data_IF_860545703532
#
_entry.id   IF_860545703532
#
_cell.length_a   1.000
_cell.length_b   1.000
_cell.length_c   1.000
_cell.angle_alpha   90.00
_cell.angle_beta   90.00
_cell.angle_gamma   90.00
#
_symmetry.space_group_name_H-M   'P 1'
#
loop_
_entity.id
_entity.type
_entity.pdbx_description
1 polymer ?
#
# COMPACT_ATOMS: atom_id res chain seq x y z
N UNK A 1 0.64 67.73 9.63
CA UNK A 1 0.37 66.62 10.53
C UNK A 1 -0.94 65.55 9.63
N UNK A 2 0.11 64.67 8.75
CA UNK A 2 -0.01 63.68 9.10
C UNK A 2 -0.86 62.88 8.89
N UNK A 3 -2.28 62.45 7.90
CA UNK A 3 -2.46 61.09 7.71
C UNK A 3 -1.97 59.92 7.97
N UNK A 4 -2.87 58.72 8.90
CA UNK A 4 -1.77 57.52 8.54
C UNK A 4 -2.62 56.64 7.55
N UNK A 5 -1.75 56.05 6.55
CA UNK A 5 -1.81 55.02 5.74
C UNK A 5 -1.93 53.52 6.18
N UNK A 6 -2.61 52.58 5.04
CA UNK A 6 -2.92 51.20 5.38
C UNK A 6 -2.27 50.53 6.04
N UNK A 7 -2.67 49.67 7.22
CA UNK A 7 -1.63 48.49 6.59
C UNK A 7 -2.39 47.11 5.91
N UNK A 8 -1.68 46.43 5.43
CA UNK A 8 -1.95 45.10 4.81
C UNK A 8 -1.45 44.25 5.80
N UNK A 9 -2.88 42.97 6.11
CA UNK A 9 -2.51 41.86 7.15
C UNK A 9 -2.62 40.59 5.97
N UNK A 10 -1.30 39.93 5.98
CA UNK A 10 -1.35 38.59 5.78
C UNK A 10 -1.72 37.76 6.22
N UNK A 11 -3.03 37.32 5.33
CA UNK A 11 -3.90 35.83 5.93
C UNK A 11 -3.25 34.93 5.28
N UNK A 12 -2.65 33.91 6.59
CA UNK A 12 -2.70 32.38 6.32
C UNK A 12 -3.90 31.78 6.46
N UNK A 13 -4.31 30.78 6.31
CA UNK A 13 -4.94 30.13 6.25
C UNK A 13 -4.61 28.70 7.04
N UNK A 14 -5.81 28.88 8.29
CA UNK A 14 -5.76 27.92 9.47
C UNK A 14 -7.00 27.08 9.11
N UNK A 15 -6.61 25.94 8.80
CA UNK A 15 -7.26 24.80 8.91
C UNK A 15 -6.49 23.70 8.76
N UNK A 16 -7.04 22.43 9.80
CA UNK A 16 -7.89 21.61 11.17
C UNK A 16 -7.26 21.19 11.92
N UNK A 17 -7.71 21.11 12.95
CA UNK A 17 -7.87 20.79 14.63
C UNK A 17 -9.40 20.02 14.78
N UNK A 18 -9.53 18.59 14.68
CA UNK A 18 -10.23 17.94 15.69
C UNK A 18 -9.79 16.81 16.21
N UNK A 19 -9.56 16.64 17.64
CA UNK A 19 -8.98 15.59 18.33
C UNK A 19 -8.76 14.13 18.10
N UNK A 20 -7.71 13.39 18.11
CA UNK A 20 -8.50 12.36 18.34
C UNK A 20 -7.48 11.41 19.77
N UNK A 21 -8.58 11.44 20.82
CA UNK A 21 -8.03 10.84 22.14
C UNK A 21 -8.08 9.20 21.70
N UNK A 22 -7.30 8.83 21.68
CA UNK A 22 -6.77 6.82 21.71
C UNK A 22 -7.06 6.38 22.91
N UNK A 23 -7.67 5.86 23.81
CA UNK A 23 -6.88 4.82 24.80
C UNK A 23 -6.17 4.12 24.84
N UNK A 24 -5.76 4.13 25.97
CA UNK A 24 -4.48 3.23 26.53
C UNK A 24 -4.30 1.80 26.58
N UNK A 25 -3.81 0.69 25.76
CA UNK A 25 -4.42 -0.73 26.12
C UNK A 25 -3.34 -1.34 27.07
N UNK A 26 -3.76 -1.62 28.08
CA UNK A 26 -2.59 -2.46 29.25
C UNK A 26 -2.92 -4.06 28.83
N UNK A 27 -1.59 -5.03 28.79
CA UNK A 27 -1.96 -6.27 29.17
C UNK A 27 -0.34 -6.90 29.51
N UNK A 28 -0.85 -7.52 29.84
CA UNK A 28 0.58 -8.53 30.90
C UNK A 28 1.79 -8.93 30.20
N UNK A 29 2.67 -9.59 31.25
CA UNK A 29 3.85 -10.04 31.16
C UNK A 29 3.35 -11.47 30.89
N UNK A 30 4.51 -12.46 30.30
CA UNK A 30 5.16 -13.04 31.01
C UNK A 30 6.81 -13.36 30.36
N UNK A 31 7.94 -13.17 31.00
CA UNK A 31 8.49 -14.42 31.14
C UNK A 31 9.85 -14.76 30.62
N UNK A 32 11.40 -14.45 30.78
CA UNK A 32 12.36 -14.10 29.67
C UNK A 32 12.72 -15.72 29.50
N UNK A 33 13.76 -15.10 28.72
CA UNK A 33 14.88 -16.41 28.65
C UNK A 33 15.95 -15.58 27.54
N UNK A 34 17.13 -15.68 27.66
CA UNK A 34 18.59 -14.81 27.22
C UNK A 34 18.50 -14.64 25.89
N UNK A 35 18.76 -13.79 25.75
CA UNK A 35 19.73 -13.95 24.04
C UNK A 35 21.41 -14.00 24.16
N UNK A 36 21.82 -14.57 23.80
CA UNK A 36 23.45 -14.36 23.22
C UNK A 36 23.49 -13.78 21.61
N UNK A 37 24.29 -12.78 21.96
CA UNK A 37 25.02 -11.66 20.93
C UNK A 37 26.04 -12.28 20.26
N UNK A 38 26.62 -12.40 19.28
CA UNK A 38 27.97 -11.98 18.26
C UNK A 38 28.43 -10.47 18.21
N UNK A 39 29.08 -9.92 18.34
CA UNK A 39 29.96 -8.54 18.41
C UNK A 39 30.41 -8.97 16.60
N UNK A 40 30.76 -7.62 16.52
CA UNK A 40 31.18 -6.95 14.95
C UNK A 40 32.56 -6.97 15.32
N UNK A 41 32.98 -6.91 13.52
CA UNK A 41 34.10 -5.94 13.25
C UNK A 41 34.62 -6.34 11.57
N UNK A 42 35.07 -5.81 10.44
CA UNK A 42 36.18 -6.35 10.23
C UNK A 42 35.48 -6.04 8.52
N UNK A 43 35.97 -4.26 8.13
CA UNK A 43 36.85 -3.91 7.06
C UNK A 43 36.69 -4.51 5.38
N UNK A 44 36.25 -3.18 4.74
CA UNK A 44 36.40 -3.45 3.19
C UNK A 44 37.83 -3.64 2.48
N UNK A 45 37.57 -4.37 1.18
CA UNK A 45 38.06 -4.39 0.22
C UNK A 45 37.48 -3.91 -0.77
N UNK A 46 38.32 -3.14 -2.00
CA UNK A 46 37.70 -3.17 -3.21
C UNK A 46 37.79 -4.47 -3.95
N UNK A 47 37.29 -4.42 -4.96
CA UNK A 47 37.72 -5.57 -6.17
C UNK A 47 36.18 -5.91 -6.66
N UNK A 48 36.56 -5.48 -8.24
CA UNK A 48 35.15 -6.23 -9.27
C UNK A 48 35.33 -7.70 -9.15
N UNK A 49 33.99 -8.15 -8.76
CA UNK A 49 33.64 -9.13 -9.29
C UNK A 49 31.72 -9.12 -9.73
N UNK A 50 32.14 -9.20 -10.81
CA UNK A 50 30.47 -9.44 -11.49
C UNK A 50 30.34 -10.70 -10.57
N UNK A 51 29.19 -10.54 -8.99
CA UNK A 51 28.67 -11.83 -8.42
C UNK A 51 28.05 -12.27 -9.47
N UNK A 52 28.26 -13.55 -9.54
CA UNK A 52 27.04 -14.96 -9.46
C UNK A 52 25.94 -15.01 -8.45
N UNK A 53 25.38 -13.80 -7.94
CA UNK A 53 24.35 -13.69 -7.24
C UNK A 53 22.95 -13.67 -8.14
N UNK A 54 22.25 -14.65 -8.10
CA UNK A 54 21.13 -14.78 -8.81
C UNK A 54 20.02 -13.48 -8.48
N UNK A 55 19.26 -13.89 -9.26
CA UNK A 55 18.63 -12.45 -9.61
C UNK A 55 16.83 -12.83 -8.55
N UNK A 56 16.75 -11.64 -7.78
CA UNK A 56 15.91 -11.33 -6.47
C UNK A 56 14.41 -11.16 -7.34
N UNK A 57 13.19 -11.78 -6.83
CA UNK A 57 12.48 -11.04 -7.31
C UNK A 57 11.06 -11.34 -6.07
N UNK A 58 9.84 -9.96 -6.16
CA UNK A 58 8.63 -9.79 -5.49
C UNK A 58 7.94 -10.71 -6.23
N UNK A 59 7.07 -12.06 -5.82
CA UNK A 59 5.57 -12.44 -5.88
C UNK A 59 4.90 -12.06 -5.34
N UNK A 60 3.72 -11.39 -6.02
CA UNK A 60 2.42 -10.97 -5.08
C UNK A 60 1.06 -11.66 -6.11
N UNK A 61 0.72 -12.52 -5.34
CA UNK A 61 -1.22 -12.89 -5.23
C UNK A 61 -2.14 -12.98 -4.42
N UNK A 62 -3.55 -12.68 -4.95
CA UNK A 62 -4.50 -13.41 -4.14
C UNK A 62 -5.20 -14.66 -4.79
N UNK A 63 -6.34 -15.55 -4.47
CA UNK A 63 -7.09 -16.02 -4.56
C UNK A 63 -7.98 -16.51 -3.89
N UNK A 64 -9.11 -16.17 -4.34
CA UNK A 64 -10.34 -16.63 -2.90
C UNK A 64 -10.74 -18.00 -3.93
N UNK A 65 -10.32 -19.03 -3.20
CA UNK A 65 -11.28 -19.98 -3.17
C UNK A 65 -11.32 -21.44 -1.59
N UNK A 66 -12.47 -22.19 -1.73
CA UNK A 66 -12.86 -22.96 -0.39
C UNK A 66 -11.69 -23.37 -0.20
N UNK A 67 -11.31 -23.45 1.35
CA UNK A 67 -9.99 -24.04 1.54
C UNK A 67 -10.47 -25.17 3.13
N UNK A 68 -10.82 -26.44 2.35
CA UNK A 68 -11.27 -27.04 4.09
C UNK A 68 -10.63 -26.94 5.11
N UNK A 69 -9.36 -27.31 4.80
CA UNK A 69 -8.31 -27.58 6.21
C UNK A 69 -6.87 -26.61 5.98
N UNK A 70 -6.94 -25.27 6.22
CA UNK A 70 -6.57 -24.01 6.23
C UNK A 70 -5.01 -24.16 6.83
N UNK A 71 -4.97 -25.12 8.15
CA UNK A 71 -4.27 -25.63 9.16
C UNK A 71 -3.20 -26.70 7.97
N UNK A 72 -4.00 -27.85 7.90
CA UNK A 72 -2.96 -28.61 7.22
C UNK A 72 -2.74 -27.78 5.51
N UNK A 73 -3.27 -27.08 5.20
CA UNK A 73 -2.46 -26.71 3.85
C UNK A 73 -1.70 -25.30 4.11
N UNK A 74 -1.33 -24.82 5.40
CA UNK A 74 -0.43 -24.45 5.44
C UNK A 74 0.82 -24.73 5.87
N UNK A 75 0.46 -26.43 6.68
CA UNK A 75 1.61 -27.57 6.96
C UNK A 75 2.49 -27.83 5.52
N UNK A 76 1.02 -28.08 4.42
CA UNK A 76 1.56 -28.76 3.04
C UNK A 76 2.52 -27.26 2.11
N UNK A 77 2.35 -26.53 2.27
CA UNK A 77 3.32 -25.35 1.48
C UNK A 77 4.63 -25.10 2.63
N UNK A 78 4.34 -25.18 3.90
CA UNK A 78 5.65 -24.88 4.96
C UNK A 78 6.70 -26.35 4.36
N UNK A 79 6.18 -27.38 4.48
CA UNK A 79 7.08 -28.41 3.78
C UNK A 79 7.71 -28.02 2.13
N UNK A 80 6.95 -27.53 0.93
CA UNK A 80 7.42 -27.47 0.07
C UNK A 80 8.44 -25.84 0.34
N UNK A 81 7.70 -25.01 1.14
CA UNK A 81 9.11 -24.14 1.36
C UNK A 81 10.70 -24.52 2.25
N UNK A 82 10.37 -25.83 2.50
CA UNK A 82 11.55 -25.86 3.91
C UNK A 82 12.63 -25.88 2.80
N UNK A 83 13.75 -25.54 2.82
CA UNK A 83 15.06 -25.29 2.57
C UNK A 83 15.33 -24.65 1.13
N UNK A 84 14.02 -23.55 1.17
CA UNK A 84 14.31 -22.88 0.18
C UNK A 84 13.73 -21.23 0.10
N UNK A 85 15.34 -20.09 -0.01
CA UNK A 85 15.06 -18.70 0.28
C UNK A 85 13.98 -17.96 0.08
N UNK A 86 13.14 -18.06 0.53
CA UNK A 86 11.86 -17.19 0.32
C UNK A 86 11.89 -16.53 1.48
N UNK A 87 11.27 -14.96 1.01
CA UNK A 87 10.96 -14.10 2.63
C UNK A 87 9.56 -13.52 2.26
N UNK A 88 9.02 -13.39 3.15
CA UNK A 88 7.37 -12.76 2.67
C UNK A 88 6.34 -13.44 3.89
N UNK A 89 5.00 -12.71 3.22
CA UNK A 89 3.57 -12.94 3.98
C UNK A 89 2.72 -13.82 3.21
N UNK A 90 2.85 -15.02 3.99
CA UNK A 90 2.08 -16.23 2.97
C UNK A 90 0.41 -16.36 3.91
N UNK A 91 -0.65 -15.50 3.53
CA UNK A 91 -1.67 -16.36 4.92
C UNK A 91 -2.74 -17.17 4.06
N UNK A 92 -3.38 -17.95 4.30
CA UNK A 92 -4.18 -18.85 4.53
C UNK A 92 -6.00 -18.90 5.25
N UNK A 93 -6.94 -19.05 4.84
CA UNK A 93 -7.75 -19.09 5.64
C UNK A 93 -8.92 -20.13 4.75
N UNK A 94 -9.98 -20.14 5.57
CA UNK A 94 -11.05 -21.14 4.78
C UNK A 94 -11.69 -20.50 3.15
N UNK A 95 -11.38 -19.24 2.59
CA UNK A 95 -11.89 -18.70 1.83
C UNK A 95 -10.66 -18.38 0.95
N UNK A 96 -9.54 -18.56 0.84
CA UNK A 96 -8.12 -18.76 0.21
C UNK A 96 -6.80 -18.48 0.74
N UNK A 97 -6.45 -17.86 -0.05
CA UNK A 97 -5.16 -17.35 -0.01
C UNK A 97 -4.32 -16.19 -0.05
N UNK A 98 -3.77 -15.43 0.50
CA UNK A 98 -3.04 -14.11 0.06
C UNK A 98 -1.54 -14.14 0.38
N UNK A 99 -0.48 -13.72 -1.03
CA UNK A 99 0.89 -14.01 -0.42
C UNK A 99 1.76 -12.94 -1.84
N UNK A 100 2.52 -12.36 -0.51
CA UNK A 100 3.50 -11.53 -1.00
C UNK A 100 4.67 -11.97 -0.59
N UNK A 101 5.91 -12.40 -1.33
CA UNK A 101 7.07 -12.88 -0.80
C UNK A 101 8.38 -12.63 -2.29
N UNK A 102 9.44 -12.51 -1.25
CA UNK A 102 10.54 -12.62 -2.28
C UNK A 102 11.61 -13.77 -1.97
N UNK A 103 12.13 -13.50 -2.85
CA UNK A 103 13.08 -14.94 -2.88
C UNK A 103 14.38 -14.73 -4.27
N UNK A 104 15.33 -15.76 -4.74
CA UNK A 104 15.65 -15.87 -5.80
C UNK A 104 14.68 -16.74 -6.99
N UNK A 105 15.05 -15.93 -8.16
CA UNK A 105 14.22 -15.96 -9.29
C UNK A 105 13.65 -17.51 -9.36
N UNK A 106 14.16 -18.65 -9.35
CA UNK A 106 13.81 -20.01 -9.11
C UNK A 106 13.41 -20.42 -8.13
N UNK A 107 13.41 -20.11 -6.54
CA UNK A 107 12.71 -20.20 -5.61
C UNK A 107 11.25 -19.74 -5.77
N UNK A 108 11.47 -18.53 -5.99
CA UNK A 108 10.01 -17.36 -5.84
C UNK A 108 9.05 -18.16 -6.86
N UNK A 109 9.55 -18.93 -8.17
CA UNK A 109 8.58 -19.50 -8.99
C UNK A 109 8.07 -20.41 -9.21
N UNK A 110 9.43 -21.52 -8.57
CA UNK A 110 8.76 -22.26 -8.52
C UNK A 110 7.77 -23.08 -7.26
N UNK A 111 7.81 -21.73 -6.27
CA UNK A 111 6.69 -22.16 -5.28
C UNK A 111 4.99 -21.37 -5.97
N UNK A 112 5.36 -20.71 -6.84
CA UNK A 112 4.08 -20.56 -7.64
C UNK A 112 3.78 -21.17 -8.52
N UNK A 113 4.54 -22.03 -9.03
CA UNK A 113 4.26 -23.13 -10.47
C UNK A 113 3.50 -24.37 -9.53
N UNK A 114 4.52 -24.66 -7.90
CA UNK A 114 4.40 -25.62 -7.38
C UNK A 114 2.29 -25.27 -6.98
N UNK A 115 2.07 -24.28 -6.45
CA UNK A 115 0.77 -23.75 -6.10
C UNK A 115 0.44 -23.97 -7.27
N UNK A 116 0.39 -23.76 -8.64
CA UNK A 116 -0.85 -24.24 -9.64
C UNK A 116 -0.90 -25.37 -10.36
N UNK A 117 -0.18 -26.49 -9.55
CA UNK A 117 -0.50 -28.30 -9.79
C UNK A 117 -1.44 -28.31 -8.91
N UNK A 118 -1.71 -27.38 -7.94
CA UNK A 118 -3.44 -28.18 -7.57
C UNK A 118 -4.43 -27.17 -8.12
N UNK A 119 -5.37 -27.39 -8.38
CA UNK A 119 -6.67 -27.36 -9.80
C UNK A 119 -7.26 -26.07 -9.28
N UNK A 120 -7.39 -26.16 -7.82
CA UNK A 120 -7.98 -25.00 -6.62
C UNK A 120 -7.51 -23.68 -7.06
N UNK A 121 -6.33 -23.62 -7.58
CA UNK A 121 -5.28 -22.47 -7.59
C UNK A 121 -4.85 -21.97 -8.61
N UNK A 122 -5.19 -23.22 -9.92
CA UNK A 122 -4.65 -23.24 -11.47
C UNK A 122 -5.10 -21.65 -11.64
N UNK A 123 -6.10 -20.97 -11.29
CA UNK A 123 -6.53 -19.84 -11.97
C UNK A 123 -5.61 -17.89 -11.25
N UNK A 124 -4.90 -18.37 -10.37
CA UNK A 124 -4.04 -17.49 -9.90
C UNK A 124 -3.64 -16.54 -10.75
N UNK A 125 -4.21 -15.38 -10.72
CA UNK A 125 -2.79 -14.12 -11.26
C UNK A 125 -1.85 -13.57 -10.64
N UNK A 126 -0.50 -14.98 -10.94
CA UNK A 126 0.83 -14.31 -10.52
C UNK A 126 1.42 -12.67 -11.08
N UNK A 127 1.47 -12.09 -10.44
CA UNK A 127 2.37 -10.82 -10.18
C UNK A 127 3.60 -10.58 -9.96
N UNK A 128 4.61 -10.33 -10.30
CA UNK A 128 6.28 -10.28 -10.13
C UNK A 128 6.72 -8.80 -10.21
N UNK A 129 7.56 -8.20 -9.80
CA UNK A 129 7.86 -6.74 -9.92
C UNK A 129 9.75 -7.34 -9.01
N UNK A 130 10.99 -6.50 -9.46
CA UNK A 130 11.99 -6.85 -9.54
C UNK A 130 11.94 -5.93 -8.14
N UNK A 131 13.60 -6.83 -7.35
CA UNK A 131 14.45 -6.04 -6.35
C UNK A 131 15.57 -6.10 -6.38
N UNK A 132 16.72 -5.33 -6.15
CA UNK A 132 18.12 -4.45 -6.37
C UNK A 132 18.50 -4.96 -4.87
N UNK A 133 18.07 -5.88 -3.45
CA UNK A 133 18.61 -5.31 -2.40
C UNK A 133 18.24 -6.76 -1.55
N UNK A 134 18.32 -8.17 -2.90
CA UNK A 134 17.76 -9.42 -2.79
C UNK A 134 16.25 -9.23 -1.83
N UNK A 135 16.46 -9.72 -0.57
CA UNK A 135 14.92 -9.83 -0.02
C UNK A 135 14.03 -8.40 0.23
N UNK A 136 13.13 -8.61 -0.07
CA UNK A 136 12.08 -7.10 0.43
C UNK A 136 11.44 -7.30 1.93
N UNK A 137 11.09 -8.62 2.06
CA UNK A 137 10.76 -9.02 3.41
C UNK A 137 12.20 -9.95 4.19
N UNK A 138 11.49 -9.04 5.36
CA UNK A 138 12.87 -10.09 6.24
C UNK A 138 12.91 -11.33 6.86
N UNK A 139 11.65 -12.18 6.78
CA UNK A 139 11.52 -13.33 7.17
C UNK A 139 10.17 -13.78 6.16
N UNK A 140 10.26 -15.28 6.30
CA UNK A 140 9.12 -16.18 5.91
C UNK A 140 7.90 -15.96 7.23
N UNK A 141 6.66 -15.39 6.92
CA UNK A 141 5.19 -15.49 7.91
C UNK A 141 4.48 -16.33 6.77
N UNK A 142 4.70 -17.17 7.18
CA UNK A 142 3.51 -18.25 6.54
C UNK A 142 2.48 -19.01 7.70
N UNK A 143 1.27 -18.57 7.61
CA UNK A 143 0.57 -18.77 8.57
C UNK A 143 -0.76 -19.09 8.33
N UNK A 144 -2.30 -19.76 9.86
CA UNK A 144 -3.61 -19.46 8.89
C UNK A 144 -3.60 -18.18 9.84
N UNK A 145 -4.72 -17.33 9.39
CA UNK A 145 -5.07 -16.40 9.44
C UNK A 145 -6.62 -16.35 9.27
N UNK A 146 -7.62 -15.28 10.22
CA UNK A 146 -9.04 -15.90 10.15
C UNK A 146 -9.44 -14.97 8.68
N UNK A 147 -8.73 -13.90 8.53
CA UNK A 147 -9.12 -13.15 7.59
C UNK A 147 -7.41 -12.94 6.38
N UNK A 148 -7.96 -12.61 5.41
CA UNK A 148 -6.59 -12.98 4.64
C UNK A 148 -6.21 -11.34 3.85
N UNK A 149 -7.05 -10.53 4.76
CA UNK A 149 -6.77 -9.24 4.71
C UNK A 149 -6.96 -8.46 5.73
N UNK A 150 -6.00 -7.58 6.66
CA UNK A 150 -6.58 -6.74 7.85
C UNK A 150 -8.19 -5.92 7.51
N UNK A 151 -8.73 -6.87 9.05
CA UNK A 151 -9.95 -5.60 8.19
C UNK A 151 -11.55 -6.20 9.23
N UNK A 152 -11.30 -7.58 10.32
CA UNK A 152 -12.50 -8.17 10.59
C UNK A 152 -13.44 -8.39 9.70
N UNK A 153 -13.27 -9.40 8.32
CA UNK A 153 -13.78 -9.74 7.27
C UNK A 153 -14.32 -11.02 6.81
N UNK A 154 -14.08 -11.71 7.40
CA UNK A 154 -14.27 -12.97 7.84
C UNK A 154 -15.03 -13.64 7.59
N UNK A 155 -16.24 -12.76 7.83
CA UNK A 155 -17.97 -12.95 7.62
C UNK A 155 -18.70 -12.58 6.11
N UNK A 156 -17.50 -12.61 5.50
CA UNK A 156 -18.32 -11.66 3.76
C UNK A 156 -17.99 -12.68 3.29
N UNK A 157 -18.84 -13.01 1.93
CA UNK A 157 -19.12 -14.69 1.39
C UNK A 157 -17.81 -14.01 0.48
N UNK A 158 -16.54 -14.15 0.53
CA UNK A 158 -16.04 -13.48 -0.77
C UNK A 158 -15.24 -14.76 -1.59
N UNK A 159 -16.33 -16.04 -1.82
CA UNK A 159 -15.82 -16.65 -2.41
C UNK A 159 -17.12 -16.91 -3.71
N UNK A 160 -18.02 -16.45 -3.05
CA UNK A 160 -18.98 -15.99 -4.04
C UNK A 160 -18.82 -14.51 -4.99
N UNK A 161 -18.08 -15.49 -6.72
CA UNK A 161 -18.07 -14.25 -7.18
C UNK A 161 -19.28 -13.15 -7.53
N UNK A 162 -20.86 -13.67 -7.46
CA UNK A 162 -21.65 -12.24 -7.87
C UNK A 162 -22.24 -11.61 -6.44
N UNK A 163 -21.42 -11.98 -5.39
CA UNK A 163 -21.15 -10.63 -4.11
C UNK A 163 -19.78 -9.68 -4.53
N UNK A 164 -18.59 -10.43 -5.53
CA UNK A 164 -17.85 -9.22 -5.98
C UNK A 164 -18.27 -8.08 -6.85
N UNK A 165 -17.55 -7.41 -7.09
CA UNK A 165 -17.51 -6.27 -8.26
C UNK A 165 -17.01 -7.65 -9.31
N UNK A 166 -17.30 -6.70 -10.12
CA UNK A 166 -17.44 -7.18 -11.87
C UNK A 166 -15.93 -7.03 -12.40
N UNK A 167 -14.85 -8.04 -12.60
CA UNK A 167 -13.37 -7.42 -13.10
C UNK A 167 -13.41 -6.89 -14.35
N UNK A 168 -13.21 -6.04 -14.41
CA UNK A 168 -11.87 -5.58 -15.66
C UNK A 168 -11.12 -5.58 -16.02
N UNK A 169 -10.65 -5.97 -17.32
CA UNK A 169 -9.09 -6.20 -17.71
C UNK A 169 -8.32 -5.05 -17.36
N UNK A 170 -6.70 -4.72 -17.45
CA UNK A 170 -6.47 -3.54 -17.76
C UNK A 170 -6.55 -2.92 -18.82
N UNK A 171 -7.02 -3.32 -20.13
CA UNK A 171 -7.63 -2.71 -21.34
C UNK A 171 -9.22 -2.09 -20.73
N UNK A 172 -9.96 -3.04 -20.63
CA UNK A 172 -11.78 -2.71 -20.61
C UNK A 172 -11.35 -1.17 -19.51
N UNK A 173 -10.38 -1.47 -18.58
CA UNK A 173 -10.50 -0.40 -17.25
C UNK A 173 -9.86 0.86 -18.00
N UNK A 174 -8.47 1.10 -18.88
CA UNK A 174 -8.36 1.95 -19.59
C UNK A 174 -9.73 3.00 -20.37
N UNK A 175 -10.52 1.94 -21.20
CA UNK A 175 -11.24 2.67 -22.17
C UNK A 175 -12.50 3.01 -20.88
N UNK A 176 -12.69 2.13 -20.16
CA UNK A 176 -13.27 3.32 -18.91
C UNK A 176 -13.23 5.03 -18.23
N UNK A 177 -11.71 4.47 -18.37
CA UNK A 177 -11.48 5.91 -17.55
C UNK A 177 -11.45 7.03 -18.94
N UNK A 178 -10.80 6.68 -20.00
CA UNK A 178 -11.05 7.67 -21.14
C UNK A 178 -12.87 7.99 -21.10
N UNK A 179 -13.55 7.10 -21.62
CA UNK A 179 -15.35 7.51 -21.36
C UNK A 179 -15.56 8.72 -20.00
N UNK A 180 -14.89 8.06 -18.63
CA UNK A 180 -15.05 9.38 -17.85
C UNK A 180 -14.98 10.46 -18.06
N UNK A 181 -13.61 10.57 -18.55
CA UNK A 181 -12.79 11.79 -19.12
C UNK A 181 -13.16 12.30 -20.02
N UNK A 182 -14.20 12.15 -21.14
CA UNK A 182 -14.54 12.33 -22.30
C UNK A 182 -15.91 12.97 -22.21
N UNK A 183 -16.88 12.33 -20.98
CA UNK A 183 -18.14 12.80 -20.47
C UNK A 183 -17.97 14.40 -19.66
N UNK A 184 -16.90 14.91 -19.42
CA UNK A 184 -16.67 16.44 -18.57
C UNK A 184 -16.57 17.54 -19.62
N UNK A 185 -16.34 17.11 -21.27
CA UNK A 185 -16.55 18.47 -21.79
C UNK A 185 -17.88 18.58 -22.88
N UNK A 186 -18.74 19.43 -22.23
CA UNK A 186 -19.95 19.84 -22.57
C UNK A 186 -19.57 20.07 -23.50
N UNK A 187 -20.01 19.41 -24.83
CA UNK A 187 -20.28 19.83 -26.11
C UNK A 187 -21.96 19.53 -26.54
N UNK A 188 -22.41 21.01 -26.33
CA UNK A 188 -23.61 21.88 -26.64
C UNK A 188 -23.61 21.01 -27.71
N UNK A 189 -24.87 20.22 -27.93
CA UNK A 189 -25.84 19.87 -28.98
C UNK A 189 -25.67 18.38 -29.68
N UNK A 190 -25.59 17.40 -28.75
CA UNK A 190 -26.28 16.12 -30.06
C UNK A 190 -27.00 15.75 -28.38
N UNK A 191 -28.35 15.38 -29.08
CA UNK A 191 -29.94 15.10 -28.51
C UNK A 191 -29.69 13.14 -28.81
N UNK A 192 -28.70 12.76 -28.18
CA UNK A 192 -29.14 10.98 -28.21
C UNK A 192 -28.42 10.74 -27.15
N UNK A 193 -28.81 9.81 -26.11
CA UNK A 193 -29.15 8.77 -25.72
C UNK A 193 -27.79 8.49 -24.53
N UNK A 194 -26.74 9.47 -24.32
CA UNK A 194 -25.82 9.45 -23.10
C UNK A 194 -25.75 10.15 -21.76
N UNK A 195 -27.02 10.75 -20.94
CA UNK A 195 -26.45 11.65 -20.18
C UNK A 195 -26.83 11.06 -18.95
N UNK A 196 -26.67 10.00 -18.55
CA UNK A 196 -27.19 9.90 -17.08
C UNK A 196 -26.07 8.97 -16.55
N UNK A 197 -25.23 8.68 -17.30
CA UNK A 197 -24.05 7.47 -16.46
C UNK A 197 -23.31 8.15 -15.75
N UNK A 198 -23.58 8.03 -14.80
CA UNK A 198 -22.34 9.25 -13.43
C UNK A 198 -21.39 7.95 -13.30
N UNK A 199 -19.94 7.73 -13.47
CA UNK A 199 -19.21 7.02 -13.29
C UNK A 199 -18.27 7.61 -12.07
N UNK A 200 -18.34 7.19 -10.84
CA UNK A 200 -17.20 7.11 -9.84
C UNK A 200 -15.93 6.18 -10.11
N UNK A 201 -14.94 7.08 -9.53
CA UNK A 201 -13.99 6.74 -9.65
C UNK A 201 -12.94 6.65 -7.85
N UNK A 202 -12.88 5.49 -7.81
CA UNK A 202 -12.47 5.09 -6.16
C UNK A 202 -11.35 4.40 -5.58
N UNK A 203 -10.21 5.14 -5.74
CA UNK A 203 -9.10 4.99 -4.97
C UNK A 203 -9.42 3.46 -3.24
N UNK A 204 -9.53 2.27 -3.47
CA UNK A 204 -9.95 1.91 -2.50
C UNK A 204 -8.72 1.28 -1.33
N UNK A 205 -7.48 1.99 -1.62
CA UNK A 205 -6.28 2.13 -0.65
C UNK A 205 -6.03 3.03 0.25
N UNK A 206 -5.24 3.74 1.10
CA UNK A 206 -4.86 4.48 1.70
C UNK A 206 -4.42 5.75 1.82
N UNK A 207 -4.83 7.10 1.58
CA UNK A 207 -4.12 8.29 1.37
C UNK A 207 -3.02 8.37 1.22
N UNK A 208 -1.91 7.53 1.87
CA UNK A 208 -0.72 7.40 1.86
C UNK A 208 -0.15 6.64 0.45
N UNK A 209 -0.87 5.92 0.25
CA UNK A 209 -0.62 5.23 -1.20
C UNK A 209 -1.16 6.08 -2.22
N UNK A 210 -2.11 6.78 -2.38
CA UNK A 210 -2.57 7.43 -3.33
C UNK A 210 -1.82 9.24 -3.40
N UNK A 211 -0.83 9.62 -2.39
CA UNK A 211 -0.28 11.20 -2.06
C UNK A 211 1.26 10.29 -3.21
N UNK A 212 1.61 8.75 -3.33
CA UNK A 212 2.30 9.19 -3.71
C UNK A 212 2.35 8.59 -5.62
N UNK A 213 1.33 7.95 -5.50
CA UNK A 213 0.67 7.71 -7.17
C UNK A 213 -0.73 7.50 -7.20
N UNK A 214 -1.60 8.06 -8.15
CA UNK A 214 -2.83 7.08 -8.14
C UNK A 214 -3.67 7.65 -9.97
N UNK A 215 -4.71 7.03 -10.16
CA UNK A 215 -5.05 7.64 -11.46
C UNK A 215 -5.92 8.42 -11.50
N UNK A 216 -5.72 9.44 -12.35
CA UNK A 216 -5.97 10.91 -12.71
C UNK A 216 -7.71 10.89 -12.56
N UNK A 217 -8.65 12.02 -11.69
CA UNK A 217 -9.79 11.95 -11.53
C UNK A 217 -9.95 11.61 -10.24
N UNK A 218 -9.05 10.16 -9.63
CA UNK A 218 -9.65 9.67 -8.32
C UNK A 218 -8.86 10.84 -7.04
N UNK A 219 -10.43 10.48 -6.50
CA UNK A 219 -10.09 11.70 -4.95
C UNK A 219 -9.12 10.86 -4.01
N UNK A 220 -8.40 11.03 -3.24
CA UNK A 220 -7.75 10.74 -2.13
C UNK A 220 -8.29 10.47 -1.12
N UNK A 221 -7.88 9.29 -0.70
CA UNK A 221 -8.67 8.26 0.44
C UNK A 221 -8.71 9.36 1.74
N UNK A 222 -9.78 9.97 2.74
CA UNK A 222 -9.63 9.92 3.96
C UNK A 222 -8.92 8.99 4.94
N UNK A 223 -8.61 7.90 4.74
CA UNK A 223 -8.33 6.55 5.56
C UNK A 223 -6.79 6.56 5.40
N UNK A 224 -6.13 5.98 7.22
CA UNK A 224 -4.78 5.57 7.16
C UNK A 224 -5.02 4.14 6.98
N UNK A 225 -5.92 3.57 7.17
CA UNK A 225 -6.07 2.00 7.00
C UNK A 225 -7.30 1.47 6.58
N UNK A 226 -7.12 0.30 6.27
CA UNK A 226 -8.28 -0.63 4.92
C UNK A 226 -9.88 -0.51 6.06
N UNK A 227 -8.96 -1.04 7.46
CA UNK A 227 -10.41 -1.08 8.45
C UNK A 227 -10.67 -0.36 8.96
N UNK A 228 -10.70 0.95 8.60
CA UNK A 228 -11.51 1.92 8.53
C UNK A 228 -11.83 2.60 7.47
N UNK A 229 -11.50 2.24 6.48
CA UNK A 229 -12.80 2.67 5.43
C UNK A 229 -14.08 2.37 6.06
N UNK A 230 -14.67 3.94 5.91
CA UNK A 230 -16.38 3.95 6.01
C UNK A 230 -17.28 4.45 5.29
N UNK A 231 -16.27 4.79 4.08
CA UNK A 231 -17.37 5.36 2.65
C UNK A 231 -18.13 4.77 2.18
N UNK A 232 -19.19 5.06 1.75
CA UNK A 232 -20.30 3.85 1.61
C UNK A 232 -21.04 3.24 2.67
N UNK A 233 -20.54 3.91 3.55
CA UNK A 233 -21.20 3.10 5.09
C UNK A 233 -22.31 3.70 6.07
N UNK A 234 -22.39 5.21 5.79
CA UNK A 234 -22.86 6.00 6.98
C UNK A 234 -23.55 7.37 5.67
N UNK A 235 -24.70 7.30 5.79
CA UNK A 235 -25.59 8.45 4.85
C UNK A 235 -25.26 9.74 4.63
N UNK A 236 -24.26 10.06 6.08
CA UNK A 236 -24.99 11.33 6.88
C UNK A 236 -22.88 12.13 6.95
N UNK A 237 -22.02 11.83 5.86
CA UNK A 237 -21.00 12.45 5.46
C UNK A 237 -20.58 13.28 4.34
N UNK A 238 -20.64 14.37 4.41
CA UNK A 238 -20.67 15.21 2.94
C UNK A 238 -19.01 15.02 2.41
N UNK A 239 -17.90 14.04 3.09
CA UNK A 239 -16.79 14.09 2.39
C UNK A 239 -16.83 12.61 2.01
N UNK A 240 -18.03 11.77 2.35
CA UNK A 240 -18.22 10.62 1.76
C UNK A 240 -18.39 10.32 0.36
N UNK A 241 -17.25 10.17 -0.79
CA UNK A 241 -18.20 9.98 -2.11
C UNK A 241 -19.00 9.28 -2.64
N UNK A 242 -19.57 8.37 -1.89
CA UNK A 242 -20.75 7.50 -1.82
C UNK A 242 -22.01 7.96 -1.31
N UNK A 243 -22.42 8.93 -0.99
CA UNK A 243 -23.00 9.93 -0.21
C UNK A 243 -24.05 10.45 -1.17
N UNK A 244 -25.45 10.23 -0.73
CA UNK A 244 -26.45 10.68 -2.15
C UNK A 244 -26.05 9.83 -3.26
N UNK A 245 -25.34 8.91 -3.50
CA UNK A 245 -25.37 8.54 -5.00
C UNK A 245 -26.51 6.82 -5.47
N UNK A 246 -27.25 7.62 -6.47
CA UNK A 246 -27.95 6.64 -7.27
C UNK A 246 -27.04 5.05 -6.90
N UNK A 247 -27.79 4.02 -6.32
CA UNK A 247 -27.36 3.35 -5.59
C UNK A 247 -27.60 1.92 -7.68
N UNK A 248 -28.61 2.18 -7.90
CA UNK A 248 -29.04 1.58 -9.38
C UNK A 248 -28.19 1.71 -10.45
N UNK A 249 -28.31 3.41 -10.73
CA UNK A 249 -28.11 3.94 -11.69
C UNK A 249 -25.83 4.19 -11.90
N UNK A 250 -25.29 4.44 -10.93
CA UNK A 250 -23.90 4.86 -11.22
C UNK A 250 -23.06 4.02 -10.98
N UNK A 251 -21.91 3.92 -11.77
CA UNK A 251 -21.16 2.96 -12.14
C UNK A 251 -20.19 3.72 -10.90
N UNK A 252 -19.91 2.10 -10.21
CA UNK A 252 -18.54 2.30 -9.13
C UNK A 252 -17.19 1.95 -9.68
N UNK A 253 -15.97 2.24 -9.84
CA UNK A 253 -14.90 1.69 -10.45
C UNK A 253 -14.06 1.73 -9.15
N UNK A 254 -13.59 0.39 -8.96
CA UNK A 254 -12.64 -0.01 -7.56
C UNK A 254 -10.90 0.08 -8.22
N UNK A 255 -10.26 0.53 -7.63
CA UNK A 255 -8.58 -0.02 -7.88
C UNK A 255 -7.93 -0.21 -6.69
N UNK A 256 -7.00 -0.88 -6.13
CA UNK A 256 -5.81 -0.85 -5.22
C UNK A 256 -4.59 -1.40 -6.05
N UNK A 257 -3.52 -1.96 -5.34
CA UNK A 257 -2.15 -2.14 -5.69
C UNK A 257 -2.57 -3.34 -6.18
N UNK A 258 -3.37 -4.49 -5.48
CA UNK A 258 -3.12 -5.80 -6.46
C UNK A 258 -4.65 -6.64 -5.97
N UNK A 259 -5.80 -5.81 -6.19
CA UNK A 259 -6.76 -6.37 -6.44
C UNK A 259 -7.79 -6.65 -4.96
N UNK A 260 -7.05 -7.45 -4.43
CA UNK A 260 -7.83 -8.07 -2.65
C UNK A 260 -9.09 -7.01 -2.09
N UNK A 261 -8.45 -5.75 -2.15
CA UNK A 261 -9.04 -4.66 -1.28
C UNK A 261 -10.14 -4.46 -2.32
N UNK A 262 -9.95 -4.54 -3.70
CA UNK A 262 -11.48 -3.88 -3.74
C UNK A 262 -12.38 -5.14 -3.85
N UNK A 263 -12.26 -6.24 -4.24
CA UNK A 263 -12.84 -7.47 -4.08
C UNK A 263 -13.66 -7.71 -2.50
N UNK A 264 -12.91 -7.52 -1.50
CA UNK A 264 -13.54 -7.49 0.27
C UNK A 264 -14.29 -6.03 -0.22
N UNK A 265 -13.93 -4.94 -0.51
CA UNK A 265 -15.07 -3.87 -0.33
C UNK A 265 -16.40 -3.82 -0.85
N UNK A 266 -16.38 -4.13 -2.68
CA UNK A 266 -17.41 -4.36 -3.51
C UNK A 266 -18.03 -5.53 -2.67
N UNK A 267 -17.68 -6.50 -2.22
CA UNK A 267 -18.88 -7.23 -1.22
C UNK A 267 -19.72 -6.61 -0.39
N UNK A 268 -18.41 -5.55 0.62
CA UNK A 268 -19.66 -4.60 1.60
C UNK A 268 -20.66 -3.63 0.68
N UNK A 269 -20.11 -3.01 -0.36
CA UNK A 269 -21.13 -2.18 -1.08
C UNK A 269 -22.40 -2.95 -1.77
N UNK A 270 -21.75 -4.17 -2.42
CA UNK A 270 -23.05 -5.19 -2.63
C UNK A 270 -24.29 -5.26 -1.70
N UNK A 271 -23.78 -5.20 -0.71
CA UNK A 271 -24.50 -6.05 0.68
C UNK A 271 -25.49 -4.76 0.77
N UNK A 272 -24.98 -3.04 0.40
CA UNK A 272 -25.41 -1.92 1.00
C UNK A 272 -26.22 -2.09 -0.33
N UNK A 273 -26.49 -2.26 -1.54
CA UNK A 273 -27.26 -2.25 -2.28
C UNK A 273 -26.48 -1.50 -3.86
N UNK A 274 -25.47 -0.87 -3.16
CA UNK A 274 -25.11 -0.92 -4.83
C UNK A 274 -24.84 -2.00 -6.17
N UNK A 275 -25.53 -1.50 -6.95
CA UNK A 275 -25.73 -2.63 -8.92
C UNK A 275 -24.37 -2.47 -9.58
N UNK A 276 -24.18 -1.48 -9.62
CA UNK A 276 -22.71 -1.50 -10.73
C UNK A 276 -21.41 -1.33 -10.37
N UNK A 277 -20.87 -2.24 -9.42
CA UNK A 277 -19.39 -2.54 -8.90
C UNK A 277 -18.23 -2.96 -10.12
N UNK A 278 -17.43 -2.14 -10.35
CA UNK A 278 -16.33 -2.48 -11.41
C UNK A 278 -14.87 -2.30 -10.72
N UNK A 279 -14.27 -3.81 -10.45
CA UNK A 279 -12.40 -3.17 -10.32
C UNK A 279 -11.74 -4.10 -11.40
N UNK A 280 -10.39 -3.07 -11.10
CA UNK A 280 -9.74 -3.74 -12.11
C UNK A 280 -9.04 -5.21 -11.87
N UNK A 281 -8.81 -5.93 -12.61
CA UNK A 281 -8.27 -6.81 -12.18
C UNK A 281 -6.87 -7.22 -11.89
N UNK A 282 -6.25 -7.59 -11.13
CA UNK A 282 -5.05 -7.75 -10.49
C UNK A 282 -4.29 -6.76 -10.26
N UNK A 283 -5.52 -5.17 -9.94
CA UNK A 283 -5.06 -3.93 -9.50
C UNK A 283 -4.00 -3.07 -10.61
N UNK A 284 -3.58 -1.99 -9.99
CA UNK A 284 -2.58 -1.09 -10.54
C UNK A 284 -1.30 -1.80 -10.76
N UNK A 285 -0.86 -3.01 -10.06
CA UNK A 285 0.63 -3.77 -10.47
C UNK A 285 0.20 -4.40 -11.94
N UNK A 286 -0.87 -5.23 -12.17
CA UNK A 286 -1.29 -5.71 -13.44
C UNK A 286 -1.46 -4.84 -14.00
N UNK A 287 -1.95 -3.46 -14.15
CA UNK A 287 -2.19 -2.35 -15.30
C UNK A 287 -0.87 -1.67 -15.81
N UNK A 288 0.18 -1.34 -14.86
CA UNK A 288 1.01 -1.02 -14.88
C UNK A 288 2.18 -1.84 -16.05
N UNK A 289 2.08 -3.19 -15.87
CA UNK A 289 2.55 -4.54 -16.46
C UNK A 289 1.79 -4.44 -18.14
N UNK A 290 0.42 -3.99 -18.05
CA UNK A 290 -0.23 -4.69 -19.36
C UNK A 290 -0.47 -3.09 -20.44
N UNK A 291 -0.50 -2.23 -19.62
CA UNK A 291 -0.72 -0.82 -20.61
C UNK A 291 -0.02 0.14 -20.03
N UNK A 292 1.03 0.55 -19.35
CA UNK A 292 2.24 0.87 -18.69
C UNK A 292 1.55 2.20 -17.95
N UNK A 293 1.71 3.51 -17.64
CA UNK A 293 1.38 4.34 -17.13
C UNK A 293 0.69 5.22 -17.79
N UNK A 294 -0.48 5.21 -18.28
CA UNK A 294 -1.36 5.57 -19.37
C UNK A 294 -2.43 5.96 -17.82
N UNK A 295 -2.74 7.40 -18.18
CA UNK A 295 -3.60 7.70 -16.39
C UNK A 295 -3.10 7.28 -15.26
N UNK A 296 -2.18 7.27 -15.19
CA UNK A 296 -1.61 6.94 -13.59
C UNK A 296 -0.31 8.09 -13.62
N UNK A 297 -0.53 8.42 -12.11
CA UNK A 297 0.43 9.56 -11.88
C UNK A 297 1.41 9.14 -10.95
N UNK A 298 2.37 9.07 -10.73
CA UNK A 298 3.70 8.91 -10.14
C UNK A 298 4.23 7.36 -9.55
N UNK A 299 4.29 6.70 -8.63
CA UNK A 299 4.79 5.82 -8.16
C UNK A 299 3.68 4.70 -7.61
N UNK A 300 3.79 3.35 -7.48
CA UNK A 300 2.91 2.53 -6.96
C UNK A 300 3.51 2.28 -5.62
N UNK A 301 2.86 2.63 -4.89
CA UNK A 301 3.40 2.14 -3.35
C UNK A 301 3.07 0.52 -3.03
N UNK A 302 4.16 -0.35 -2.36
CA UNK A 302 4.36 -1.72 -2.40
C UNK A 302 4.52 -1.65 -0.51
N UNK A 303 3.72 -2.66 -0.01
CA UNK A 303 3.87 -2.85 1.30
C UNK A 303 5.19 -4.32 1.53
N UNK A 304 6.35 -3.92 1.46
CA UNK A 304 7.60 -4.50 1.56
C UNK A 304 8.27 -3.76 1.21
N UNK A 305 9.62 -3.74 1.85
CA UNK A 305 11.17 -2.76 2.00
C UNK A 305 11.29 -2.14 0.88
N UNK A 306 10.67 -2.42 -0.31
CA UNK A 306 10.83 -1.12 -1.30
C UNK A 306 9.97 0.20 -1.67
N UNK A 307 8.71 0.00 -0.70
CA UNK A 307 8.19 1.48 -0.49
C UNK A 307 7.28 1.69 -1.69
N UNK A 308 7.89 1.96 -3.02
CA UNK A 308 6.96 2.23 -4.03
C UNK A 308 8.03 1.75 -5.03
N UNK A 309 6.99 1.41 -5.89
CA UNK A 309 7.81 0.89 -7.84
C UNK A 309 7.53 2.27 -8.53
N UNK A 310 8.63 2.76 -9.47
CA UNK A 310 8.04 3.18 -10.81
C UNK A 310 7.28 2.73 -11.80
N UNK A 311 6.46 3.24 -12.74
CA UNK A 311 5.60 2.36 -13.55
C UNK A 311 7.02 1.54 -14.17
N UNK A 312 7.99 2.08 -14.46
CA UNK A 312 9.15 1.56 -15.87
C UNK A 312 9.40 -0.01 -15.27
N UNK A 313 9.01 0.22 -13.60
CA UNK A 313 9.39 -1.58 -13.19
C UNK A 313 8.74 -2.72 -13.36
N UNK A 314 7.35 -2.34 -13.85
CA UNK A 314 6.40 -3.38 -14.28
C UNK A 314 6.54 -3.43 -16.12
N UNK A 315 7.80 -3.51 -16.83
CA UNK A 315 8.03 -3.33 -17.80
C UNK A 315 8.15 -4.60 -17.97
N UNK A 316 8.16 -6.08 -18.78
CA UNK A 316 8.46 -7.49 -19.20
C UNK A 316 9.92 -7.37 -19.31
N UNK A 317 10.68 -6.71 -19.98
CA UNK A 317 11.92 -6.44 -20.39
C UNK A 317 12.46 -5.77 -18.74
N UNK A 318 12.07 -5.29 -17.91
CA UNK A 318 12.64 -4.53 -16.57
C UNK A 318 12.57 -5.94 -16.02
N UNK A 319 11.41 -7.01 -16.10
CA UNK A 319 11.60 -7.79 -15.48
C UNK A 319 12.48 -9.33 -14.91
N UNK A 320 12.85 -9.32 -16.88
CA UNK A 320 13.50 -10.68 -17.35
C UNK A 320 15.50 -9.52 -17.00
N UNK A 321 15.64 -8.81 -16.96
CA UNK A 321 16.83 -8.37 -16.98
C UNK A 321 17.14 -7.68 -15.32
N UNK A 322 15.85 -7.43 -14.31
CA UNK A 322 16.45 -7.38 -12.96
C UNK A 322 16.96 -5.92 -13.30
N UNK A 323 16.85 -4.87 -14.64
CA UNK A 323 17.08 -3.91 -14.73
C UNK A 323 15.66 -2.67 -14.25
N UNK A 324 15.26 -2.16 -13.09
CA UNK A 324 15.24 -0.69 -13.43
C UNK A 324 15.51 -0.11 -13.46
N UNK A 325 15.05 0.64 -14.62
CA UNK A 325 15.25 2.14 -15.03
C UNK A 325 15.13 2.78 -13.30
N UNK A 326 16.08 3.01 -13.33
CA UNK A 326 16.28 4.24 -12.11
C UNK A 326 15.98 5.49 -12.54
N UNK A 327 14.58 5.99 -12.12
CA UNK A 327 14.13 7.55 -12.77
C UNK A 327 15.09 8.44 -13.09
N UNK A 328 15.53 9.51 -14.03
CA UNK A 328 16.64 10.24 -13.75
C UNK A 328 16.29 11.28 -12.57
N UNK A 329 16.97 11.75 -11.86
CA UNK A 329 17.10 12.07 -10.19
C UNK A 329 16.52 13.26 -10.26
N UNK A 330 15.96 13.77 -11.06
CA UNK A 330 15.19 15.31 -11.31
C UNK A 330 13.34 15.08 -11.60
N UNK A 331 12.88 13.78 -12.20
CA UNK A 331 11.44 13.53 -11.89
C UNK A 331 10.95 13.67 -10.57
N UNK A 332 10.35 15.18 -10.39
CA UNK A 332 9.23 14.85 -9.20
C UNK A 332 8.32 13.83 -9.27
N UNK A 333 7.66 13.11 -8.27
CA UNK A 333 7.08 11.90 -8.33
C UNK A 333 5.84 12.43 -7.11
N UNK A 334 5.65 12.99 -6.16
CA UNK A 334 5.14 13.22 -5.41
C UNK A 334 5.45 14.71 -4.37
N UNK A 335 4.70 15.15 -3.39
CA UNK A 335 4.49 16.61 -2.92
C UNK A 335 4.75 15.99 -1.20
N UNK A 336 5.50 16.69 -0.50
CA UNK A 336 6.11 16.93 0.88
C UNK A 336 4.60 17.03 1.35
N UNK A 337 4.47 15.81 2.79
CA UNK A 337 3.37 16.13 3.77
C UNK A 337 3.14 17.49 4.23
N UNK A 338 4.15 17.73 4.90
CA UNK A 338 4.57 18.96 5.66
C UNK A 338 4.48 20.54 4.87
N UNK A 339 5.40 20.69 3.90
CA UNK A 339 5.32 22.00 3.09
C UNK A 339 5.00 22.06 1.81
N UNK A 340 4.54 21.03 1.66
CA UNK A 340 4.00 20.80 0.13
C UNK A 340 4.98 20.91 -1.17
N UNK A 341 6.49 21.14 -0.78
CA UNK A 341 7.24 21.11 -2.04
C UNK A 341 7.04 20.06 -2.32
N UNK A 342 7.69 19.62 -3.60
CA UNK A 342 8.10 18.51 -4.22
C UNK A 342 8.89 17.58 -4.19
N UNK A 343 9.02 16.46 -4.15
CA UNK A 343 9.85 15.10 -3.90
C UNK A 343 10.74 14.43 -4.62
N UNK A 344 11.79 14.19 -5.00
CA UNK A 344 12.46 13.36 -6.04
C UNK A 344 12.71 12.07 -5.51
N UNK A 345 12.90 12.33 -4.41
CA UNK A 345 13.10 10.65 -3.10
C UNK A 345 11.95 10.45 -2.33
N UNK A 346 12.12 8.87 -1.96
CA UNK A 346 11.27 8.18 -1.63
C UNK A 346 11.82 8.59 0.08
N UNK A 347 11.08 9.28 0.52
CA UNK A 347 11.26 9.10 1.92
C UNK A 347 10.01 8.80 2.67
N UNK A 348 9.12 7.73 2.52
CA UNK A 348 8.17 7.41 3.37
C UNK A 348 8.60 6.90 4.54
N UNK A 349 8.23 7.44 5.74
CA UNK A 349 8.81 7.28 6.91
C UNK A 349 7.09 7.09 8.09
N UNK A 350 7.57 6.40 9.16
CA UNK A 350 6.85 6.64 10.47
C UNK A 350 6.94 8.14 10.98
N UNK A 351 6.34 8.44 11.64
CA UNK A 351 6.59 9.66 12.74
C UNK A 351 7.31 8.97 13.47
N UNK A 352 8.51 10.20 14.38
CA UNK A 352 9.66 9.76 15.35
C UNK A 352 8.52 9.48 16.33
N UNK A 353 7.70 10.46 16.67
CA UNK A 353 6.53 10.06 17.70
C UNK A 353 5.94 8.44 17.48
N UNK A 354 6.28 7.45 18.97
CA UNK A 354 5.62 6.33 18.89
C UNK A 354 4.46 6.18 18.87
N UNK A 355 3.74 7.20 19.80
CA UNK A 355 2.41 7.77 19.54
C UNK A 355 1.52 7.48 18.37
N UNK A 356 2.50 8.74 17.93
CA UNK A 356 1.94 8.80 16.20
C UNK A 356 1.44 8.22 15.18
N UNK A 357 2.79 7.30 14.97
CA UNK A 357 3.49 6.65 14.33
C UNK A 357 2.77 6.65 12.51
N UNK A 358 2.38 8.01 12.98
CA UNK A 358 1.63 7.77 11.11
C UNK A 358 2.42 7.72 10.09
N UNK A 359 2.43 7.01 9.41
CA UNK A 359 3.56 7.04 7.84
C UNK A 359 3.20 8.20 6.57
N UNK A 360 4.05 9.15 6.60
CA UNK A 360 4.02 10.00 5.63
C UNK A 360 5.23 10.30 4.81
N UNK A 361 4.82 11.53 3.83
CA UNK A 361 6.21 11.53 3.05
C UNK A 361 7.03 12.93 3.46
N UNK A 362 8.33 13.22 3.35
CA UNK A 362 8.77 14.13 3.71
C UNK A 362 9.86 14.56 2.53
N UNK A 363 9.95 15.74 2.67
CA UNK A 363 11.65 16.49 1.98
C UNK A 363 12.41 16.17 2.92
N UNK A 364 13.51 16.06 2.70
CA UNK A 364 14.61 16.10 3.15
C UNK A 364 15.35 17.61 4.54
N UNK A 365 14.43 18.48 4.57
CA UNK A 365 14.22 19.69 4.85
C UNK A 365 13.44 19.94 6.16
N UNK A 366 11.97 19.55 6.15
CA UNK A 366 11.23 18.91 6.65
C UNK A 366 11.77 17.51 7.64
N UNK A 367 12.45 17.04 7.24
CA UNK A 367 12.73 15.73 8.30
C UNK A 367 13.40 15.73 9.51
N UNK A 368 14.68 17.11 8.64
CA UNK A 368 15.86 17.48 9.98
C UNK A 368 14.89 18.36 10.81
N UNK A 369 14.31 19.59 10.41
CA UNK A 369 13.26 20.50 11.01
C UNK A 369 12.68 19.94 12.33
N UNK A 370 11.92 18.86 11.75
CA UNK A 370 10.91 18.28 12.85
C UNK A 370 11.85 17.08 13.35
N UNK A 371 12.85 16.78 13.05
CA UNK A 371 13.43 15.54 13.75
C UNK A 371 12.59 13.86 13.60
N UNK A 372 12.15 14.01 12.44
CA UNK A 372 11.64 12.85 11.18
C UNK A 372 9.96 12.58 12.08
N UNK A 373 9.35 14.10 13.05
CA UNK A 373 8.30 14.26 13.12
C UNK A 373 6.85 14.15 11.90
N UNK A 374 5.75 14.44 11.70
CA UNK A 374 4.88 14.48 10.66
C UNK A 374 4.21 16.03 11.33
N UNK A 375 4.98 16.67 12.45
CA UNK A 375 4.37 17.97 12.87
C UNK A 375 5.28 18.40 14.32
N UNK A 376 4.86 20.10 14.28
CA UNK A 376 6.26 20.78 15.36
C UNK A 376 5.37 19.77 16.97
N UNK A 377 3.91 19.27 17.18
CA UNK A 377 3.73 18.92 18.14
C UNK A 377 4.30 17.55 18.78
N UNK A 378 4.15 16.47 17.57
CA UNK A 378 4.70 15.41 17.72
C UNK A 378 6.62 15.80 18.11
N UNK A 379 7.94 16.38 17.84
CA UNK A 379 8.39 16.82 18.52
C UNK A 379 9.30 16.85 19.72
N UNK A 380 7.93 17.36 21.12
CA UNK A 380 7.85 17.25 22.05
C UNK A 380 6.96 15.93 22.96
N UNK A 381 7.09 14.98 21.73
CA UNK A 381 6.00 14.10 22.56
C UNK A 381 7.11 13.07 23.46
N UNK A 382 7.03 12.27 24.55
CA UNK A 382 8.00 11.69 25.44
C UNK A 382 8.51 10.60 25.29
N UNK A 383 8.09 9.91 24.00
CA UNK A 383 8.86 8.52 23.39
C UNK A 383 9.24 8.89 21.79
N UNK A 384 10.29 9.47 21.46
CA UNK A 384 10.84 9.60 20.44
C UNK A 384 11.38 8.44 19.50
N UNK A 385 11.54 8.24 18.64
CA UNK A 385 12.64 7.54 18.17
C UNK A 385 14.06 8.81 17.30
N UNK A 386 15.11 7.77 17.44
CA UNK A 386 16.48 8.74 17.07
C UNK A 386 15.94 8.91 15.48
N UNK A 387 16.35 9.87 15.29
CA UNK A 387 16.17 10.73 13.56
C UNK A 387 17.36 9.72 12.99
N UNK A 388 17.14 8.92 11.74
CA UNK A 388 18.14 8.21 10.93
C UNK A 388 17.96 9.09 10.00
N UNK A 389 19.39 9.18 9.68
CA UNK A 389 19.81 9.89 8.10
C UNK A 389 19.43 9.05 7.72
N UNK A 390 18.45 9.70 5.92
CA UNK A 390 17.91 9.33 4.91
C UNK A 390 17.18 7.81 5.10
N UNK A 391 16.96 7.55 3.90
CA UNK A 391 16.07 5.90 3.89
C UNK A 391 15.81 4.73 4.73
N UNK A 392 16.65 5.05 5.46
CA UNK A 392 16.21 3.80 6.84
C UNK A 392 14.98 3.79 7.36
N UNK A 393 14.47 2.46 8.00
CA UNK A 393 13.34 2.42 8.29
C UNK A 393 13.20 2.36 9.92
N UNK A 394 12.70 3.41 10.50
CA UNK A 394 12.32 2.88 12.12
C UNK A 394 12.15 1.17 12.70
N UNK A 395 13.11 1.17 12.96
CA UNK A 395 12.71 -0.65 13.62
C UNK A 395 11.49 -0.51 14.48
N UNK A 396 10.83 -1.95 15.23
CA UNK A 396 10.18 -1.93 15.82
C UNK A 396 10.38 -1.29 17.23
N UNK A 397 8.65 -0.68 17.79
CA UNK A 397 8.99 0.11 18.70
C UNK A 397 9.22 -0.40 19.64
N UNK A 398 9.41 -1.26 19.92
CA UNK A 398 10.11 -2.12 21.43
C UNK A 398 11.37 -2.20 21.35
N UNK A 399 12.26 -1.84 20.08
CA UNK A 399 13.65 -1.69 20.31
C UNK A 399 14.19 -0.33 20.70
N UNK A 400 13.33 0.73 20.50
CA UNK A 400 13.35 2.35 21.31
C UNK A 400 12.98 1.89 22.75
N UNK A 401 12.20 1.40 23.13
CA UNK A 401 11.68 1.54 24.68
C UNK A 401 12.86 1.24 25.31
N UNK A 402 13.58 0.28 25.14
CA UNK A 402 14.50 -0.46 25.85
C UNK A 402 15.84 0.12 25.71
N UNK A 403 16.18 1.30 24.83
CA UNK A 403 17.52 1.71 24.64
C UNK A 403 17.17 3.11 24.74
N UNK A 404 16.23 4.15 25.96
CA UNK A 404 15.90 5.20 27.08
C UNK A 404 16.10 4.40 28.19
N UNK A 405 16.10 3.20 28.22
CA UNK A 405 16.22 2.63 29.70
C UNK A 405 17.61 2.86 30.14
N UNK A 406 18.60 1.67 28.80
CA UNK A 406 19.99 1.82 29.05
C UNK A 406 20.61 3.54 29.18
N UNK A 407 20.09 4.14 28.34
CA UNK A 407 20.75 5.68 28.90
C UNK A 407 20.62 6.25 29.76
N UNK A 408 19.29 6.30 30.54
CA UNK A 408 18.81 6.23 32.05
C UNK A 408 19.11 6.06 33.25
N UNK A 409 19.84 4.66 32.70
CA UNK A 409 20.77 3.71 34.09
C UNK A 409 22.41 4.22 33.79
N UNK A 410 22.73 4.62 32.63
CA UNK A 410 24.11 5.21 32.57
C UNK A 410 24.26 6.72 32.51
N UNK A 411 23.31 7.41 32.96
CA UNK A 411 23.31 9.07 33.84
C UNK A 411 22.59 8.49 35.06
#
# INVERSE_FOLDING_TARGET
ERSPATERGDERPRLLREGRRRRAWRAHRPGGVAALTPTAEGQGVDGGGTSAGGEFVVVNFYHFVPIENPKAEVSKHQMFLQGRDVHGRIYINKQGINAQYSGLREDALAYAEWLKEDDRFSGILIQISPTLRGHAFPRLKLRYKPSLLEGGVSHLPLIDPTMRATPLSPSEWRLRLQDMNSSVEPSSNERGLNHNRKILLLDVRNGYEWDIGHFNGAQRPDVDCFRSTTFGQTEQSDSDPLAGVDKANTEILMYCTGGIRCDVYSTILRKRGYQNLFTLSGGVSHYLKSEGPVGWVGNLFVFDSRLSLPPSAYKPENIAEGEVEVLPESSTFASCYICRSHVSELRHRNCANLDCNLLFLSCPSCMEELRGCCCPDCTYAPRLRPVHPANQRYEKWYIYRDSEMQRNSLA
#
